data_IF_832094754781
#
_entry.id   IF_832094754781
#
_cell.length_a   1.000
_cell.length_b   1.000
_cell.length_c   1.000
_cell.angle_alpha   90.00
_cell.angle_beta   90.00
_cell.angle_gamma   90.00
#
_symmetry.space_group_name_H-M   'P 1'
#
loop_
_entity.id
_entity.type
_entity.pdbx_description
1 polymer ?
#
# COMPACT_ATOMS: atom_id res chain seq x y z
N UNK A 1 -22.63 -20.80 0.26
CA UNK A 1 -22.35 -20.25 0.45
C UNK A 1 -20.99 -19.28 0.82
N UNK A 2 -21.34 -18.35 1.07
CA UNK A 2 -20.72 -18.18 1.67
C UNK A 2 -19.21 -18.17 1.73
N UNK A 3 -19.17 -19.15 1.78
CA UNK A 3 -17.74 -19.60 1.62
C UNK A 3 -17.12 -19.78 0.77
N UNK A 4 -17.72 -19.09 -0.63
CA UNK A 4 -16.77 -19.38 -1.94
C UNK A 4 -16.45 -18.01 -1.50
N UNK A 5 -16.97 -16.98 -1.12
CA UNK A 5 -16.23 -15.83 -1.08
C UNK A 5 -14.97 -15.94 -0.59
N UNK A 6 -14.80 -17.14 0.37
CA UNK A 6 -13.49 -17.02 1.22
C UNK A 6 -12.36 -17.52 0.33
N UNK A 7 -12.76 -18.03 -0.55
CA UNK A 7 -12.02 -18.42 -1.62
C UNK A 7 -11.47 -18.17 -2.85
N UNK A 8 -12.07 -17.16 -2.50
CA UNK A 8 -11.34 -16.11 -3.39
C UNK A 8 -9.98 -15.39 -3.23
N UNK A 9 -9.05 -15.54 -4.19
CA UNK A 9 -7.69 -15.66 -4.60
C UNK A 9 -7.62 -14.60 -3.60
N UNK A 10 -6.39 -15.13 -2.27
CA UNK A 10 -5.83 -14.21 -2.13
C UNK A 10 -4.84 -14.31 -2.51
N UNK A 11 -4.04 -12.82 -3.03
CA UNK A 11 -2.82 -12.69 -3.77
C UNK A 11 -1.21 -12.92 -3.34
N UNK A 12 -1.73 -12.79 -1.61
CA UNK A 12 -0.69 -13.26 -0.70
C UNK A 12 -0.65 -13.46 0.50
N UNK A 13 -0.25 -13.71 1.33
CA UNK A 13 -0.42 -13.99 3.14
C UNK A 13 -0.11 -12.48 3.50
N UNK A 14 -0.45 -12.10 4.76
CA UNK A 14 -0.11 -11.09 5.37
C UNK A 14 1.61 -10.88 4.84
N UNK A 15 1.56 -9.21 4.65
CA UNK A 15 3.14 -9.13 3.95
C UNK A 15 3.58 -8.16 5.34
N UNK A 16 4.66 -8.08 5.73
CA UNK A 16 5.05 -7.00 6.49
C UNK A 16 6.02 -7.02 6.30
N UNK A 17 6.56 -5.31 5.89
CA UNK A 17 7.87 -5.06 5.42
C UNK A 17 8.50 -3.62 6.11
N UNK A 18 9.88 -3.27 5.84
CA UNK A 18 10.26 -2.28 5.69
C UNK A 18 10.00 -1.46 4.94
N UNK A 19 10.28 -0.37 4.44
CA UNK A 19 10.16 0.23 3.46
C UNK A 19 11.49 0.86 3.04
N UNK A 20 11.53 1.20 1.15
CA UNK A 20 12.49 0.96 0.56
C UNK A 20 13.08 2.26 0.00
N UNK A 21 14.21 2.19 -0.13
CA UNK A 21 14.27 3.57 -0.92
C UNK A 21 13.82 3.68 -2.24
N UNK A 22 14.28 5.18 -2.81
CA UNK A 22 13.84 5.08 -4.12
C UNK A 22 14.91 5.29 -5.20
N UNK A 23 14.99 4.40 -6.13
CA UNK A 23 15.56 4.09 -7.09
C UNK A 23 15.85 4.68 -8.10
N UNK A 24 14.44 6.02 -8.63
CA UNK A 24 15.03 7.09 -9.50
C UNK A 24 14.22 5.94 -10.45
N UNK A 25 14.76 6.18 -11.93
CA UNK A 25 14.13 5.83 -12.79
C UNK A 25 14.49 4.04 -12.86
N UNK A 26 14.91 3.57 -11.80
CA UNK A 26 14.83 2.32 -11.61
C UNK A 26 13.87 1.51 -10.90
N UNK A 27 13.15 2.17 -10.55
CA UNK A 27 11.53 2.38 -9.50
C UNK A 27 10.48 0.92 -10.75
N UNK A 28 10.34 1.17 -11.79
CA UNK A 28 9.60 0.47 -12.42
C UNK A 28 10.44 -0.67 -12.51
N UNK A 29 11.21 -0.93 -13.05
CA UNK A 29 12.38 -2.32 -12.89
C UNK A 29 11.90 -2.96 -11.82
N UNK A 30 12.92 -2.52 -10.82
CA UNK A 30 13.00 -3.18 -9.56
C UNK A 30 11.72 -3.61 -8.97
N UNK A 31 11.00 -2.46 -8.84
CA UNK A 31 9.80 -2.56 -7.81
C UNK A 31 8.44 -2.61 -8.92
N UNK A 32 8.35 -2.43 -9.93
CA UNK A 32 6.87 -2.81 -10.83
C UNK A 32 6.18 -1.11 -10.54
N UNK A 33 5.41 -1.51 -11.84
CA UNK A 33 4.31 -0.19 -11.62
C UNK A 33 2.79 -0.78 -12.16
N UNK A 34 2.73 -1.99 -11.82
CA UNK A 34 1.30 -2.58 -12.43
C UNK A 34 0.24 -2.24 -11.22
N UNK A 35 -0.40 -1.73 -12.00
CA UNK A 35 -2.14 -1.45 -11.44
C UNK A 35 -2.62 -2.33 -10.23
N UNK A 36 -3.11 -1.98 -9.43
CA UNK A 36 -4.30 -2.65 -8.23
C UNK A 36 -5.83 -1.30 -7.98
N UNK A 37 -6.45 -2.23 -7.24
CA UNK A 37 -7.59 -1.62 -6.77
C UNK A 37 -7.27 -1.26 -5.49
N UNK A 38 -6.78 -0.09 -4.85
CA UNK A 38 -6.91 -0.04 -3.31
C UNK A 38 -8.01 0.01 -2.91
N UNK A 39 -8.33 -0.64 -1.53
CA UNK A 39 -9.78 -0.76 -0.92
C UNK A 39 -9.49 -0.02 0.23
N UNK A 40 -8.70 -0.05 1.06
CA UNK A 40 -8.47 0.19 2.33
C UNK A 40 -6.78 0.68 2.57
N UNK A 41 -6.31 2.14 3.58
CA UNK A 41 -5.53 2.31 3.96
C UNK A 41 -5.36 2.96 5.40
N UNK A 42 -4.50 2.60 6.34
CA UNK A 42 -4.71 2.67 7.64
C UNK A 42 -3.58 2.76 8.60
N UNK A 43 -3.20 3.91 9.38
CA UNK A 43 -2.29 3.86 9.94
C UNK A 43 -2.92 3.41 11.08
N UNK A 44 -1.79 2.29 12.03
CA UNK A 44 -1.88 1.92 13.34
C UNK A 44 -0.86 1.09 14.21
N UNK A 45 -0.49 1.58 14.77
CA UNK A 45 0.38 0.95 15.91
C UNK A 45 1.96 1.17 15.08
N UNK A 46 2.28 1.94 13.89
CA UNK A 46 3.53 2.53 13.81
C UNK A 46 3.65 1.78 12.36
N UNK A 47 2.45 1.13 11.97
CA UNK A 47 2.60 0.67 10.79
C UNK A 47 1.60 1.60 9.72
N UNK A 48 1.57 1.48 8.42
CA UNK A 48 0.88 1.67 7.18
C UNK A 48 0.63 0.45 6.63
N UNK A 49 -1.18 0.33 6.55
CA UNK A 49 -1.67 -1.21 6.47
C UNK A 49 -2.48 -0.70 4.88
N UNK A 50 -2.41 -1.51 3.84
CA UNK A 50 -2.91 -1.37 2.82
C UNK A 50 -3.52 -2.60 2.83
N UNK A 51 -4.84 -2.68 1.83
CA UNK A 51 -5.66 -3.87 1.01
C UNK A 51 -6.12 -3.65 0.12
N UNK A 52 -6.00 -4.21 -0.45
CA UNK A 52 -6.27 -3.84 -1.99
C UNK A 52 -6.53 -5.57 -2.57
N UNK A 53 -6.59 -5.05 -4.23
CA UNK A 53 -6.87 -6.16 -5.10
C UNK A 53 -6.45 -6.10 -6.33
N UNK A 54 -6.21 -6.92 -6.88
CA UNK A 54 -5.71 -7.00 -8.63
C UNK A 54 -6.27 -8.30 -9.41
N UNK A 55 -5.97 -8.51 -10.73
CA UNK A 55 -6.17 -9.97 -10.99
C UNK A 55 -5.33 -10.74 -10.76
N UNK A 56 -5.39 -11.92 -10.39
CA UNK A 56 -4.23 -12.83 -9.91
C UNK A 56 -4.51 -14.31 -10.28
N UNK A 57 -3.59 -15.12 -11.11
CA UNK A 57 -3.95 -16.75 -11.23
C UNK A 57 -3.73 -17.62 -10.45
N UNK A 58 -3.00 -16.82 -9.33
CA UNK A 58 -2.43 -17.99 -8.07
C UNK A 58 -0.84 -18.69 -8.48
N UNK A 59 -0.31 -18.62 -10.07
CA UNK A 59 0.67 -19.09 -10.35
C UNK A 59 2.39 -18.01 -10.15
N UNK A 60 1.98 -16.96 -10.35
CA UNK A 60 3.52 -16.26 -9.75
C UNK A 60 3.14 -14.96 -8.40
N UNK A 61 3.52 -14.88 -7.56
CA UNK A 61 3.51 -14.44 -6.29
C UNK A 61 3.98 -12.82 -7.26
N UNK A 62 2.84 -11.87 -6.73
CA UNK A 62 3.34 -10.80 -6.37
C UNK A 62 3.87 -9.90 -5.76
N UNK A 63 4.72 -8.70 -5.91
CA UNK A 63 5.60 -7.91 -5.35
C UNK A 63 5.09 -6.88 -4.56
N UNK A 64 5.21 -6.57 -3.40
CA UNK A 64 4.83 -5.29 -3.09
C UNK A 64 5.61 -4.41 -2.53
N UNK A 65 5.88 -3.07 -2.55
CA UNK A 65 6.92 -2.22 -1.58
C UNK A 65 6.02 -0.81 -1.73
N UNK A 66 6.53 -0.59 -0.20
CA UNK A 66 6.33 1.15 -0.16
C UNK A 66 7.77 1.89 -0.24
N UNK A 67 8.02 2.89 -1.25
CA UNK A 67 9.19 3.19 -1.36
C UNK A 67 9.31 4.74 -0.85
N UNK A 68 10.21 5.39 -0.41
CA UNK A 68 9.86 6.89 0.07
C UNK A 68 10.56 7.87 -0.59
N UNK A 69 10.05 8.61 -1.63
CA UNK A 69 10.35 9.45 -2.54
C UNK A 69 11.30 9.94 -2.02
N UNK A 70 12.90 10.03 -3.03
CA UNK A 70 13.71 10.93 -2.26
C UNK A 70 13.50 12.69 -2.42
N UNK A 71 12.71 13.47 -3.66
CA UNK A 71 12.84 14.76 -4.29
C UNK A 71 11.64 15.50 -4.23
N UNK A 72 11.09 14.22 -2.86
CA UNK A 72 9.58 15.38 -2.75
C UNK A 72 9.90 15.72 -1.35
N UNK A 73 8.22 15.74 -0.55
CA UNK A 73 8.67 16.37 0.88
C UNK A 73 8.51 14.63 1.68
N UNK A 74 8.91 14.74 2.99
CA UNK A 74 9.47 13.77 3.75
C UNK A 74 8.36 13.23 3.73
N UNK A 75 7.06 13.09 3.95
CA UNK A 75 6.40 12.14 4.27
C UNK A 75 5.48 11.61 2.89
N UNK A 76 5.86 11.71 1.38
CA UNK A 76 5.70 11.85 -0.14
C UNK A 76 6.42 10.02 -0.47
N UNK A 77 5.52 8.97 -0.29
CA UNK A 77 5.62 7.40 -0.38
C UNK A 77 5.01 7.27 -2.01
N UNK A 78 5.44 5.91 -2.54
CA UNK A 78 4.74 5.06 -3.35
C UNK A 78 4.96 4.02 -3.45
N UNK A 79 3.24 3.42 -3.44
CA UNK A 79 3.11 1.96 -2.86
C UNK A 79 3.03 1.46 -4.57
N UNK A 80 4.07 0.14 -4.81
CA UNK A 80 4.72 0.04 -6.10
C UNK A 80 4.30 -1.66 -6.00
N UNK A 81 3.86 -2.06 -7.11
CA UNK A 81 3.19 -3.55 -7.44
C UNK A 81 3.59 -4.17 -8.94
N UNK A 82 4.42 -5.41 -8.24
CA UNK A 82 4.97 -6.06 -9.42
C UNK A 82 4.12 -7.43 -9.75
N UNK A 83 3.82 -7.97 -10.36
CA UNK A 83 2.65 -8.70 -10.69
C UNK A 83 3.54 -9.73 -11.66
N UNK A 84 4.87 -9.54 -12.10
CA UNK A 84 5.64 -10.33 -13.32
C UNK A 84 4.38 -10.68 -14.02
N UNK A 85 3.74 -9.87 -15.05
CA UNK A 85 2.96 -9.78 -15.50
C UNK A 85 1.51 -11.25 -15.64
N UNK A 86 1.87 -10.99 -14.63
CA UNK A 86 0.47 -11.89 -13.94
C UNK A 86 -0.90 -11.36 -13.46
N UNK A 87 -1.33 -10.65 -14.74
CA UNK A 87 -2.29 -9.59 -14.20
C UNK A 87 -3.42 -10.12 -15.24
N UNK A 88 -3.52 -11.88 -15.10
CA UNK A 88 -5.20 -12.35 -15.79
C UNK A 88 -5.32 -13.45 -14.38
N UNK A 89 -6.58 -13.81 -14.82
CA UNK A 89 -7.29 -15.00 -14.30
C UNK A 89 -8.35 -13.99 -13.20
N UNK A 90 -8.79 -14.58 -12.09
CA UNK A 90 -9.52 -13.70 -11.30
C UNK A 90 -9.25 -12.97 -10.86
N UNK A 91 -9.88 -12.34 -9.17
CA UNK A 91 -9.54 -11.24 -8.83
C UNK A 91 -8.92 -11.79 -7.38
N UNK A 92 -8.01 -11.12 -6.85
CA UNK A 92 -7.75 -11.66 -5.39
C UNK A 92 -7.27 -10.49 -4.51
N UNK A 93 -6.84 -10.46 -3.48
CA UNK A 93 -7.07 -9.49 -2.58
C UNK A 93 -5.91 -10.17 -1.79
N UNK A 94 -5.26 -8.61 -1.30
CA UNK A 94 -4.20 -9.09 -0.16
C UNK A 94 -4.22 -7.83 0.64
N UNK A 95 -3.09 -7.78 1.95
CA UNK A 95 -2.76 -7.12 2.42
C UNK A 95 -1.44 -6.86 2.81
N UNK A 96 -1.08 -5.53 3.28
CA UNK A 96 0.60 -5.74 3.14
C UNK A 96 0.65 -4.35 4.13
N UNK A 97 1.85 -4.65 5.14
CA UNK A 97 1.97 -3.63 6.32
C UNK A 97 3.26 -3.21 6.14
N UNK A 98 4.01 -1.41 6.20
CA UNK A 98 4.91 -1.14 6.57
C UNK A 98 5.46 -0.82 7.80
N UNK A 99 6.55 -1.16 7.98
CA UNK A 99 6.89 -0.19 9.65
C UNK A 99 6.82 1.92 8.87
N UNK A 100 6.64 1.86 9.69
CA UNK A 100 6.80 3.41 9.68
C UNK A 100 8.24 3.88 10.41
N UNK A 101 9.01 3.31 10.74
CA UNK A 101 10.34 3.47 11.52
C UNK A 101 10.77 4.17 11.18
N UNK A 102 10.97 4.02 10.15
CA UNK A 102 12.09 4.48 9.08
C UNK A 102 11.91 6.13 8.98
N UNK A 103 10.81 6.70 8.84
CA UNK A 103 10.77 7.70 8.46
C UNK A 103 11.02 8.67 9.71
N UNK A 104 11.35 9.81 9.44
CA UNK A 104 11.89 11.08 10.65
C UNK A 104 10.37 11.06 11.05
N UNK A 105 10.73 11.32 12.89
CA UNK A 105 9.54 11.53 13.54
C UNK A 105 9.03 13.23 13.60
N UNK A 106 7.51 13.27 13.70
CA UNK A 106 7.07 14.27 13.41
C UNK A 106 6.90 15.49 14.44
N UNK A 107 7.68 14.53 15.38
CA UNK A 107 8.01 15.69 17.24
C UNK A 107 6.73 16.16 17.63
N UNK A 108 5.37 15.59 17.31
CA UNK A 108 4.49 15.99 18.38
C UNK A 108 3.38 16.33 17.12
N UNK A 109 3.95 17.33 16.25
CA UNK A 109 3.37 17.78 15.30
C UNK A 109 2.45 16.14 13.95
N UNK A 110 1.34 16.55 13.65
CA UNK A 110 0.25 15.57 12.37
C UNK A 110 0.56 16.48 11.24
N UNK A 111 1.44 15.32 10.68
CA UNK A 111 1.71 15.91 8.76
C UNK A 111 0.52 15.02 8.14
N UNK A 112 0.45 15.43 7.27
CA UNK A 112 -0.31 14.50 5.85
C UNK A 112 0.78 13.79 5.09
N UNK A 113 0.84 12.76 5.08
CA UNK A 113 1.50 11.77 4.29
C UNK A 113 0.45 11.49 3.05
N UNK A 114 1.12 11.37 1.54
CA UNK A 114 0.77 11.18 0.68
C UNK A 114 1.27 9.41 0.09
N UNK A 115 0.32 9.02 -0.64
CA UNK A 115 1.24 7.78 -0.54
C UNK A 115 0.21 7.48 -2.40
N UNK A 116 1.28 7.56 -3.17
CA UNK A 116 0.83 7.26 -4.84
C UNK A 116 0.78 5.74 -5.35
N UNK A 117 -0.35 5.42 -6.24
CA UNK A 117 -0.28 4.19 -6.41
C UNK A 117 -0.76 4.31 -7.98
N UNK A 118 -0.48 3.26 -8.99
CA UNK A 118 -0.88 3.09 -9.87
C UNK A 118 -2.44 2.44 -10.08
N UNK A 119 -3.14 2.45 -10.00
CA UNK A 119 -4.75 2.37 -10.37
C UNK A 119 -4.81 1.51 -11.77
N UNK A 120 -5.60 1.23 -12.08
CA UNK A 120 -6.16 0.39 -13.25
C UNK A 120 -6.91 2.04 -13.98
N UNK A 121 -6.97 2.72 -13.98
CA UNK A 121 -7.76 4.22 -13.95
C UNK A 121 -6.23 5.39 -13.93
N UNK A 122 -5.10 4.57 -14.07
CA UNK A 122 -4.13 6.29 -13.61
C UNK A 122 -3.21 5.71 -12.33
N UNK A 123 -2.52 6.98 -12.39
CA UNK A 123 -2.23 7.53 -11.07
C UNK A 123 -2.90 7.95 -10.07
N UNK A 124 -2.95 7.20 -8.66
CA UNK A 124 -3.84 7.82 -7.91
C UNK A 124 -3.01 8.20 -6.82
N UNK A 125 -3.65 8.87 -6.01
CA UNK A 125 -2.87 9.60 -4.53
C UNK A 125 -3.99 9.52 -3.34
N UNK A 126 -3.14 8.67 -1.82
CA UNK A 126 -4.42 8.77 -1.08
C UNK A 126 -3.07 9.44 0.17
N UNK A 127 -4.03 10.50 0.77
CA UNK A 127 -3.68 11.18 2.02
C UNK A 127 -4.28 10.47 3.05
N UNK A 128 -3.25 10.76 4.26
CA UNK A 128 -3.19 10.46 5.60
C UNK A 128 -2.72 10.98 6.59
N UNK A 129 -3.58 11.75 7.55
CA UNK A 129 -2.93 12.01 8.76
C UNK A 129 -2.02 11.24 9.83
N UNK A 130 -0.69 11.65 9.64
CA UNK A 130 0.65 11.03 10.58
C UNK A 130 1.12 11.72 11.37
N UNK A 131 0.59 10.38 12.35
CA UNK A 131 2.11 11.83 13.35
C UNK A 131 2.49 10.15 13.95
N UNK A 132 3.82 10.70 14.31
CA UNK A 132 4.87 9.55 14.84
C UNK A 132 4.72 9.26 16.65
N UNK A 133 4.78 8.14 16.89
CA UNK A 133 4.98 7.96 18.46
C UNK A 133 3.53 7.79 18.94
N UNK A 134 2.46 8.02 18.10
CA UNK A 134 1.23 7.99 18.66
C UNK A 134 0.85 6.53 19.26
N UNK A 135 0.74 5.46 20.61
CA UNK A 135 0.58 4.57 20.66
C UNK A 135 -0.99 4.17 19.90
N UNK A 136 -0.24 2.48 19.77
CA UNK A 136 -1.55 1.77 19.32
C UNK A 136 -3.68 2.34 19.16
N UNK A 137 -4.08 2.66 18.69
CA UNK A 137 -5.23 2.38 18.48
C UNK A 137 -6.08 1.77 17.64
N UNK A 138 -7.39 1.77 18.10
CA UNK A 138 -8.00 0.90 16.77
C UNK A 138 -7.87 1.79 15.81
N UNK A 139 -7.80 0.76 14.56
CA UNK A 139 -7.73 1.07 13.42
C UNK A 139 -8.77 1.84 13.49
N UNK A 140 -8.82 2.55 12.11
CA UNK A 140 -10.36 3.17 11.19
C UNK A 140 -11.01 2.10 10.92
N UNK A 141 -12.24 2.77 10.51
CA UNK A 141 -12.90 2.02 10.19
C UNK A 141 -12.70 1.70 8.53
N UNK A 142 -12.74 0.93 7.60
CA UNK A 142 -11.80 0.86 6.50
C UNK A 142 -12.25 2.39 5.85
N UNK A 143 -11.06 2.90 5.27
CA UNK A 143 -11.43 3.92 4.32
C UNK A 143 -12.00 4.90 4.68
N UNK A 144 -12.95 4.90 6.04
CA UNK A 144 -13.58 5.93 6.02
C UNK A 144 -13.50 7.32 6.24
N UNK A 145 -12.91 7.28 7.22
CA UNK A 145 -11.92 8.72 7.69
C UNK A 145 -10.59 9.02 7.17
N UNK A 146 -9.72 8.12 7.13
CA UNK A 146 -8.24 8.03 7.34
C UNK A 146 -7.85 8.03 5.75
N UNK A 147 -8.49 7.95 4.70
CA UNK A 147 -8.22 7.56 3.47
C UNK A 147 -9.04 8.29 2.04
N UNK A 148 -8.47 8.72 1.56
CA UNK A 148 -9.51 9.11 0.17
C UNK A 148 -8.53 8.35 -0.71
N UNK A 149 -9.58 7.18 -1.97
CA UNK A 149 -8.97 6.53 -3.11
C UNK A 149 -9.84 7.25 -3.82
N UNK A 150 -8.95 7.95 -4.68
CA UNK A 150 -9.90 8.83 -5.81
C UNK A 150 -9.43 8.08 -7.02
N UNK A 151 -10.40 7.84 -7.59
CA UNK A 151 -10.58 6.94 -8.79
C UNK A 151 -11.58 7.67 -9.96
#
# INVERSE_FOLDING_TARGET
GYDYAVRVNRIDSVLTKSIVGDLGEKNDEYYGNDPLWMKSVWIEDGYINFQFESYFDGSTKHFLNLVKMNNTDTYELEFRHNAYNNLSGGQGWGLASFRLNSLPPTNGDTVTMKVKYKSYEGDDTIELKYKSGTPAGKAPMLGAENFQVTN
#
